data_IF_251176987828
#
_entry.id   IF_251176987828
#
_cell.length_a   1.000
_cell.length_b   1.000
_cell.length_c   1.000
_cell.angle_alpha   90.00
_cell.angle_beta   90.00
_cell.angle_gamma   90.00
#
_symmetry.space_group_name_H-M   'P 1'
#
loop_
_entity.id
_entity.type
_entity.pdbx_description
1 polymer ?
#
# COMPACT_ATOMS: atom_id res chain seq x y z
N UNK A 1 -4.18 12.25 13.69
CA UNK A 1 -4.57 11.13 14.53
C UNK A 1 -5.62 10.26 13.52
N UNK A 2 -5.79 9.12 12.85
CA UNK A 2 -7.16 8.41 11.79
C UNK A 2 -8.05 8.99 12.80
N UNK A 3 -9.09 9.11 12.51
CA UNK A 3 -10.11 9.06 13.02
C UNK A 3 -11.66 8.81 12.40
N UNK A 4 -12.14 7.80 12.73
CA UNK A 4 -13.51 7.30 12.28
C UNK A 4 -14.77 7.72 12.67
N UNK A 5 -15.50 8.41 12.02
CA UNK A 5 -16.46 9.25 12.08
C UNK A 5 -17.64 8.74 11.82
N UNK A 6 -18.94 8.10 12.92
CA UNK A 6 -20.18 7.82 12.56
C UNK A 6 -21.07 7.67 13.28
N UNK A 7 -21.10 9.62 12.93
CA UNK A 7 -22.32 10.76 13.06
C UNK A 7 -23.59 10.70 12.75
N UNK A 8 -23.44 9.53 11.51
CA UNK A 8 -24.68 9.76 10.76
C UNK A 8 -25.02 8.01 10.74
N UNK A 9 -24.34 7.09 11.50
CA UNK A 9 -24.69 5.41 11.51
C UNK A 9 -25.22 5.73 12.84
N UNK A 10 -26.36 5.87 13.05
CA UNK A 10 -26.83 6.14 14.57
C UNK A 10 -26.67 4.96 15.63
N UNK A 11 -26.97 3.62 14.91
CA UNK A 11 -26.81 2.17 15.40
C UNK A 11 -25.55 1.83 15.83
N UNK A 12 -24.28 2.44 15.42
CA UNK A 12 -23.63 2.02 14.80
C UNK A 12 -22.37 1.47 16.77
N UNK A 13 -22.70 2.15 17.58
CA UNK A 13 -21.85 1.58 19.19
C UNK A 13 -22.48 0.78 19.35
N UNK A 14 -24.18 0.43 19.24
CA UNK A 14 -24.60 -0.64 19.97
C UNK A 14 -24.39 -2.10 18.43
N UNK A 15 -24.25 -2.04 17.66
CA UNK A 15 -24.33 -2.87 16.95
C UNK A 15 -22.84 -3.34 16.27
N UNK A 16 -21.65 -2.93 17.13
CA UNK A 16 -20.36 -2.83 17.15
C UNK A 16 -20.47 -4.09 18.74
N UNK A 17 -21.04 -3.50 19.69
CA UNK A 17 -21.19 -4.35 20.75
C UNK A 17 -21.40 -5.89 20.66
N UNK A 18 -22.86 -6.14 19.79
CA UNK A 18 -23.47 -6.60 19.27
C UNK A 18 -22.91 -7.75 18.45
N UNK A 19 -21.92 -7.01 17.72
CA UNK A 19 -20.90 -7.74 16.77
C UNK A 19 -19.21 -8.92 17.33
N UNK A 20 -19.05 -7.71 18.78
CA UNK A 20 -17.80 -7.81 19.32
C UNK A 20 -17.20 -9.15 19.25
N UNK A 21 -18.73 -10.42 19.65
CA UNK A 21 -17.68 -11.48 19.47
C UNK A 21 -16.97 -12.28 18.74
N UNK A 22 -18.34 -11.95 17.22
CA UNK A 22 -18.03 -12.01 15.77
C UNK A 22 -16.81 -11.84 15.32
N UNK A 23 -16.23 -10.47 15.51
CA UNK A 23 -15.42 -10.08 15.32
C UNK A 23 -13.93 -10.09 16.40
N UNK A 24 -14.14 -10.40 17.11
CA UNK A 24 -12.78 -11.66 18.00
C UNK A 24 -12.83 -12.38 17.15
N UNK A 25 -13.43 -13.36 16.72
CA UNK A 25 -13.52 -14.52 16.33
C UNK A 25 -12.38 -14.85 14.64
N UNK A 26 -13.16 -13.69 14.24
CA UNK A 26 -12.65 -12.86 12.88
C UNK A 26 -11.11 -12.69 12.68
N UNK A 27 -10.62 -12.11 14.15
CA UNK A 27 -9.58 -11.72 14.33
C UNK A 27 -8.33 -12.87 14.88
N UNK A 28 -8.95 -13.55 15.46
CA UNK A 28 -8.25 -14.88 15.78
C UNK A 28 -8.00 -15.54 14.87
N UNK A 29 -8.93 -15.98 14.17
CA UNK A 29 -8.56 -17.00 12.71
C UNK A 29 -7.72 -16.05 11.83
N UNK A 30 -7.87 -15.19 11.43
CA UNK A 30 -6.75 -14.25 10.82
C UNK A 30 -5.32 -14.55 11.86
N UNK A 31 -5.03 -14.02 12.40
CA UNK A 31 -3.58 -14.25 13.25
C UNK A 31 -3.29 -15.48 13.35
N UNK A 32 -4.11 -16.53 13.33
CA UNK A 32 -4.04 -18.15 13.40
C UNK A 32 -3.42 -18.94 12.75
N UNK A 33 -3.36 -18.09 11.34
CA UNK A 33 -2.94 -18.30 10.04
C UNK A 33 -1.15 -17.67 9.83
N UNK A 34 -1.00 -16.96 10.60
CA UNK A 34 0.29 -15.69 11.06
C UNK A 34 1.44 -17.06 10.98
N UNK A 35 2.34 -16.77 10.09
CA UNK A 35 3.81 -17.41 10.30
C UNK A 35 3.21 -19.02 9.33
N UNK A 36 2.26 -19.68 8.99
CA UNK A 36 1.48 -20.83 8.09
C UNK A 36 2.45 -20.63 6.65
N UNK A 37 3.29 -21.11 5.96
CA UNK A 37 3.88 -21.14 4.71
C UNK A 37 2.75 -20.66 3.77
N UNK A 38 2.76 -20.39 3.24
CA UNK A 38 1.83 -19.78 1.84
C UNK A 38 0.62 -18.95 2.47
N UNK A 39 0.00 -18.36 3.41
CA UNK A 39 -0.69 -17.45 3.97
C UNK A 39 -0.80 -16.26 3.72
N UNK A 40 0.23 -15.78 2.81
CA UNK A 40 0.66 -14.40 2.52
C UNK A 40 0.35 -13.55 3.46
N UNK A 41 0.24 -13.21 4.72
CA UNK A 41 0.13 -12.44 5.83
C UNK A 41 1.02 -11.69 5.98
N UNK A 42 2.12 -11.50 5.08
CA UNK A 42 3.32 -10.88 5.18
C UNK A 42 3.52 -9.53 5.01
N UNK A 43 2.28 -8.91 4.50
CA UNK A 43 2.09 -7.06 5.03
C UNK A 43 1.94 -6.70 6.12
N UNK A 44 1.56 -8.05 7.12
CA UNK A 44 1.61 -7.08 8.05
C UNK A 44 2.49 -7.02 9.20
N UNK A 45 4.19 -7.06 8.61
CA UNK A 45 5.61 -7.52 8.77
C UNK A 45 5.83 -6.08 8.03
N UNK A 46 5.66 -6.10 7.37
CA UNK A 46 6.14 -4.97 6.03
C UNK A 46 6.54 -3.26 6.96
N UNK A 47 5.37 -2.72 7.61
CA UNK A 47 5.55 -2.02 8.49
C UNK A 47 7.08 -1.60 9.51
N UNK A 48 7.78 -2.87 9.94
CA UNK A 48 8.70 -3.09 10.62
C UNK A 48 10.00 -3.31 10.21
N UNK A 49 9.91 -3.43 8.86
CA UNK A 49 11.04 -3.84 7.65
C UNK A 49 12.01 -2.22 7.68
N UNK A 50 12.22 -1.80 8.43
CA UNK A 50 12.79 -0.32 8.47
C UNK A 50 14.43 -0.27 7.88
N UNK A 51 15.04 -1.41 7.38
CA UNK A 51 15.97 -2.37 6.71
C UNK A 51 16.32 -2.01 5.18
N UNK A 52 15.16 -2.58 4.76
CA UNK A 52 15.07 -2.65 3.02
C UNK A 52 14.84 -1.22 3.19
N UNK A 53 14.33 -0.13 3.59
CA UNK A 53 13.90 1.46 3.66
C UNK A 53 14.86 1.91 3.22
N UNK A 54 15.96 1.96 4.13
CA UNK A 54 17.02 2.21 4.08
C UNK A 54 18.34 1.79 2.60
N UNK A 55 18.05 0.64 2.48
CA UNK A 55 18.63 -0.02 1.68
C UNK A 55 17.71 0.61 0.01
N UNK A 56 16.54 0.92 -0.07
CA UNK A 56 15.89 1.55 -1.31
C UNK A 56 16.49 3.04 -0.98
N UNK A 57 16.18 3.76 -0.03
CA UNK A 57 16.99 5.24 -0.02
C UNK A 57 18.33 5.08 -0.36
N UNK A 58 19.45 4.65 -0.30
CA UNK A 58 20.61 4.74 -0.17
C UNK A 58 20.79 4.46 -2.05
N UNK A 59 20.14 3.55 -2.58
CA UNK A 59 19.66 3.56 -3.87
C UNK A 59 19.88 4.78 -4.62
N UNK A 60 18.08 5.69 -4.23
CA UNK A 60 17.99 6.66 -5.03
C UNK A 60 18.75 7.47 -4.85
N UNK A 61 19.57 7.52 -3.21
CA UNK A 61 20.41 8.88 -3.19
C UNK A 61 21.75 8.60 -3.80
N UNK A 62 21.92 7.61 -4.54
CA UNK A 62 23.69 7.51 -5.14
C UNK A 62 23.45 7.13 -6.68
N UNK A 63 21.94 7.45 -6.99
CA UNK A 63 21.31 8.00 -8.54
C UNK A 63 20.71 9.46 -8.51
N UNK A 64 21.48 10.17 -8.40
CA UNK A 64 20.62 11.54 -8.58
C UNK A 64 20.36 12.36 -10.04
N UNK A 65 20.76 11.39 -10.59
CA UNK A 65 20.95 12.19 -12.06
C UNK A 65 19.41 11.74 -12.93
N UNK A 66 18.87 11.17 -12.03
CA UNK A 66 16.97 10.38 -12.32
C UNK A 66 16.22 11.79 -12.51
N UNK A 67 15.92 12.19 -13.56
CA UNK A 67 14.50 13.11 -13.93
C UNK A 67 13.10 12.14 -14.63
N UNK A 68 13.64 11.27 -15.02
CA UNK A 68 12.27 10.52 -15.19
C UNK A 68 12.48 8.71 -14.64
N UNK A 69 11.04 8.80 -13.58
CA UNK A 69 11.03 7.17 -13.71
C UNK A 69 9.91 6.30 -13.97
N UNK A 70 10.16 5.29 -15.29
CA UNK A 70 9.32 4.77 -15.77
C UNK A 70 8.87 3.12 -15.07
N UNK A 71 7.64 3.17 -14.11
CA UNK A 71 7.20 2.02 -13.73
C UNK A 71 6.67 1.21 -14.86
N UNK A 72 7.21 0.13 -15.11
CA UNK A 72 6.23 -1.09 -15.80
C UNK A 72 5.89 -2.07 -14.85
N UNK A 73 4.37 -2.15 -14.77
CA UNK A 73 3.87 -2.91 -13.78
C UNK A 73 2.41 -2.67 -13.78
N UNK A 74 1.39 -3.84 -13.95
CA UNK A 74 -0.24 -3.57 -13.06
C UNK A 74 -0.87 -3.29 -12.29
N UNK A 75 -2.26 -3.63 -12.23
CA UNK A 75 -3.00 -3.74 -10.73
C UNK A 75 -1.76 -3.63 -9.51
N UNK A 76 -1.58 -4.51 -8.39
CA UNK A 76 -1.14 -4.12 -7.26
C UNK A 76 0.37 -3.54 -7.28
N UNK A 77 0.73 -3.17 -8.40
CA UNK A 77 2.43 -3.40 -8.88
C UNK A 77 2.45 -1.67 -9.40
N UNK A 78 0.86 -1.42 -9.53
CA UNK A 78 1.23 0.02 -10.10
C UNK A 78 0.01 0.91 -9.20
N UNK A 79 -0.95 0.58 -8.84
CA UNK A 79 -2.18 1.26 -8.00
C UNK A 79 -1.59 1.89 -6.47
N UNK A 80 -0.94 1.17 -6.02
CA UNK A 80 -0.14 1.86 -4.72
C UNK A 80 1.21 2.46 -4.68
N UNK A 81 1.77 2.63 -5.82
CA UNK A 81 2.85 3.25 -6.07
C UNK A 81 2.17 4.98 -7.52
N UNK A 82 1.10 4.95 -7.82
CA UNK A 82 0.46 5.79 -8.24
C UNK A 82 -0.29 6.66 -7.24
N UNK A 83 -0.39 6.01 -6.15
CA UNK A 83 -1.07 6.56 -5.16
C UNK A 83 -0.82 7.40 -3.91
N UNK A 84 0.46 7.15 -3.46
CA UNK A 84 1.47 7.21 -2.98
C UNK A 84 2.43 8.72 -3.59
N UNK A 85 2.91 8.22 -5.01
CA UNK A 85 3.56 9.31 -5.82
C UNK A 85 2.63 10.74 -5.82
N UNK A 86 1.76 10.06 -6.61
CA UNK A 86 0.43 11.51 -6.55
C UNK A 86 0.35 12.51 -5.48
N UNK A 87 0.44 11.85 -4.35
CA UNK A 87 0.03 12.54 -2.73
C UNK A 87 1.15 13.13 -2.62
N UNK A 88 2.61 12.57 -2.52
CA UNK A 88 4.09 13.05 -2.18
C UNK A 88 5.01 13.26 -2.75
N UNK A 89 5.03 13.24 -4.26
CA UNK A 89 5.99 13.54 -4.84
C UNK A 89 6.82 15.21 -4.79
N UNK A 90 7.55 15.25 -4.18
CA UNK A 90 8.73 16.31 -3.68
C UNK A 90 9.58 16.71 -4.54
N UNK A 91 9.93 15.69 -5.10
CA UNK A 91 11.64 15.83 -5.67
C UNK A 91 11.48 16.06 -7.20
N UNK A 92 10.61 16.61 -7.45
CA UNK A 92 10.86 16.99 -9.23
C UNK A 92 10.95 15.91 -10.16
N UNK A 93 10.99 14.87 -9.65
CA UNK A 93 11.03 13.74 -10.83
C UNK A 93 9.73 13.14 -11.25
N UNK A 94 9.59 12.76 -12.83
CA UNK A 94 8.23 12.96 -13.52
C UNK A 94 8.14 11.08 -13.47
N UNK A 95 7.26 10.42 -12.95
CA UNK A 95 6.85 9.28 -12.71
C UNK A 95 6.04 8.72 -14.44
N UNK A 96 5.84 8.24 -14.87
CA UNK A 96 5.82 7.55 -16.28
C UNK A 96 5.19 5.85 -15.55
N UNK A 97 4.03 5.61 -15.61
CA UNK A 97 3.13 4.51 -15.84
C UNK A 97 3.35 3.79 -16.99
N UNK A 98 3.84 2.47 -17.18
CA UNK A 98 3.26 1.76 -18.14
C UNK A 98 2.48 0.27 -17.65
N UNK A 99 1.20 1.05 -17.57
CA UNK A 99 0.37 -0.33 -16.75
C UNK A 99 -0.81 -0.39 -17.74
N UNK A 100 -0.64 -0.57 -18.55
CA UNK A 100 -1.25 -0.80 -20.41
C UNK A 100 -0.38 -1.51 -21.39
N UNK A 101 -1.15 -2.29 -22.66
CA UNK A 101 0.00 -2.72 -23.79
C UNK A 101 -0.74 -1.89 -24.97
N UNK A 102 -1.39 -1.14 -24.71
CA UNK A 102 -1.25 0.18 -26.02
C UNK A 102 -0.15 0.81 -26.69
N UNK A 103 -0.05 0.82 -27.70
CA UNK A 103 1.34 0.69 -28.31
C UNK A 103 1.00 2.51 -28.06
N UNK A 104 0.24 3.51 -28.56
CA UNK A 104 -0.01 4.40 -29.52
C UNK A 104 0.53 5.58 -27.85
N UNK A 105 0.67 5.34 -26.91
CA UNK A 105 0.94 6.25 -25.26
C UNK A 105 2.91 6.24 -25.49
N UNK A 106 3.10 5.04 -25.91
CA UNK A 106 4.67 4.80 -26.05
C UNK A 106 5.59 5.45 -27.36
N UNK A 107 4.73 5.50 -28.20
CA UNK A 107 5.53 5.85 -29.59
C UNK A 107 5.40 7.50 -30.08
N UNK A 108 5.28 8.36 -29.15
CA UNK A 108 5.09 9.60 -29.18
C UNK A 108 6.15 10.09 -28.65
#
# INVERSE_FOLDING_TARGET
>A
MLRLDTRFLKDFPEALSRHAPLLKEARERLLAKRKAPGSMLGWMDLPEDTETLREVRRYREANPWVEDFVLVGIGGSALGPKALEAAFNESGVRFHYLDHVEPEPVLR
#
